data_IF_976631427441
#
_entry.id   IF_976631427441
#
_cell.length_a   1.000
_cell.length_b   1.000
_cell.length_c   1.000
_cell.angle_alpha   90.00
_cell.angle_beta   90.00
_cell.angle_gamma   90.00
#
_symmetry.space_group_name_H-M   'P 1'
#
loop_
_entity.id
_entity.type
_entity.pdbx_description
1 polymer ?
#
# COMPACT_ATOMS: atom_id res chain seq x y z
N UNK A 1 8.89 -5.85 -21.88
CA UNK A 1 7.51 -5.31 -20.53
C UNK A 1 8.55 -4.50 -19.67
N UNK A 2 8.48 -3.20 -19.09
CA UNK A 2 9.11 -2.54 -18.42
C UNK A 2 7.90 -1.72 -17.56
N UNK A 3 8.90 -1.00 -15.96
CA UNK A 3 8.34 -0.56 -15.36
C UNK A 3 8.89 0.60 -14.54
N UNK A 4 8.19 1.84 -14.79
CA UNK A 4 8.31 2.91 -14.42
C UNK A 4 7.70 4.06 -14.25
N UNK A 5 7.56 4.87 -13.04
CA UNK A 5 6.79 5.67 -12.58
C UNK A 5 7.19 7.13 -12.97
N UNK A 6 6.47 7.76 -13.84
CA UNK A 6 6.95 9.51 -13.97
C UNK A 6 6.33 10.08 -13.03
N UNK A 7 6.81 10.57 -11.76
CA UNK A 7 6.24 11.38 -10.90
C UNK A 7 7.15 12.49 -11.18
N UNK A 8 6.04 13.28 -12.21
CA UNK A 8 6.91 14.63 -12.63
C UNK A 8 6.69 15.95 -11.06
N UNK A 9 7.01 16.95 -11.36
CA UNK A 9 7.15 17.95 -10.43
C UNK A 9 5.93 18.15 -9.52
N UNK A 10 4.93 18.25 -10.35
CA UNK A 10 3.37 17.90 -9.32
C UNK A 10 3.09 16.73 -8.14
N UNK A 11 2.96 18.14 -7.48
CA UNK A 11 2.45 17.39 -6.21
C UNK A 11 0.61 17.92 -6.09
N UNK A 12 -0.01 16.32 -5.41
CA UNK A 12 -0.98 16.63 -4.61
C UNK A 12 -1.21 16.88 -3.26
N UNK A 13 -2.68 17.34 -2.56
CA UNK A 13 -2.53 17.93 -1.04
C UNK A 13 -4.11 16.70 -1.58
N UNK A 14 -2.95 15.87 0.16
CA UNK A 14 -4.06 14.33 1.09
C UNK A 14 -4.70 15.45 2.23
N UNK A 15 -5.79 15.29 2.11
CA UNK A 15 -6.84 15.69 3.29
C UNK A 15 -5.95 14.23 4.49
N UNK A 16 -5.44 14.37 5.35
CA UNK A 16 -5.82 13.77 6.44
C UNK A 16 -6.66 13.70 7.57
N UNK A 17 -7.48 13.16 7.46
CA UNK A 17 -8.82 13.52 8.60
C UNK A 17 -9.23 12.20 9.20
N UNK A 18 -9.57 12.30 10.53
CA UNK A 18 -10.62 11.26 11.30
C UNK A 18 -11.74 11.01 10.52
N UNK A 19 -11.99 9.57 10.24
CA UNK A 19 -12.86 8.79 9.48
C UNK A 19 -13.73 7.88 9.22
N UNK A 20 -14.02 6.78 8.84
CA UNK A 20 -14.66 5.84 8.68
C UNK A 20 -13.98 4.98 7.32
N UNK A 21 -13.14 5.49 6.98
CA UNK A 21 -12.69 4.96 5.52
C UNK A 21 -11.63 4.20 6.23
N UNK A 22 -11.71 2.39 5.54
CA UNK A 22 -10.91 1.75 5.36
C UNK A 22 -11.12 1.40 7.43
N UNK A 23 -11.89 1.56 7.84
CA UNK A 23 -12.58 0.85 8.79
C UNK A 23 -11.95 -1.08 9.32
N UNK A 24 -12.25 -1.24 10.47
CA UNK A 24 -12.37 -2.55 10.97
C UNK A 24 -13.85 -3.07 10.92
N UNK A 25 -14.86 -2.74 10.60
CA UNK A 25 -15.93 -3.25 10.15
C UNK A 25 -16.22 -3.66 9.33
N UNK A 26 -17.24 -4.30 9.00
CA UNK A 26 -17.97 -5.04 8.18
C UNK A 26 -18.26 -4.80 6.57
N UNK A 27 -18.22 -3.32 6.77
CA UNK A 27 -18.75 -2.58 5.34
C UNK A 27 -17.42 -1.81 4.66
N UNK A 28 -16.51 -1.89 5.66
CA UNK A 28 -15.16 -1.53 5.37
C UNK A 28 -15.01 -2.16 4.22
N UNK A 29 -15.21 -3.83 4.36
CA UNK A 29 -14.64 -4.58 3.45
C UNK A 29 -14.08 -4.47 1.55
N UNK A 30 -15.33 -3.71 0.87
CA UNK A 30 -15.27 -3.35 -0.43
C UNK A 30 -14.17 -1.74 -0.81
N UNK A 31 -14.05 -1.21 0.34
CA UNK A 31 -12.71 -0.05 0.69
C UNK A 31 -11.00 -0.69 0.72
N UNK A 32 -11.21 -2.15 1.50
CA UNK A 32 -9.64 -3.09 1.97
C UNK A 32 -9.85 -3.99 0.48
N UNK A 33 -10.58 -4.38 -0.43
CA UNK A 33 -10.57 -4.82 -1.87
C UNK A 33 -10.04 -4.27 -2.49
N UNK A 34 -10.41 -2.26 -2.38
CA UNK A 34 -9.59 -1.25 -3.41
C UNK A 34 -8.51 -0.95 -3.20
N UNK A 35 -7.80 -1.45 -2.01
CA UNK A 35 -6.56 -0.94 -1.47
C UNK A 35 -5.14 -1.27 -2.54
N UNK A 36 -5.85 -2.22 -3.59
CA UNK A 36 -4.55 -2.10 -4.67
C UNK A 36 -5.12 -2.45 -6.10
N UNK A 37 -4.20 -1.90 -6.61
CA UNK A 37 -4.63 -1.76 -8.22
C UNK A 37 -5.44 -3.55 -8.92
N UNK A 38 -6.16 -3.17 -9.76
CA UNK A 38 -7.29 -4.20 -10.03
C UNK A 38 -6.92 -5.60 -10.25
N UNK A 39 -5.38 -5.16 -11.02
CA UNK A 39 -4.69 -6.73 -11.25
C UNK A 39 -3.21 -7.53 -9.90
N UNK A 40 -3.58 -6.88 -8.52
CA UNK A 40 -3.26 -7.15 -7.91
C UNK A 40 -2.23 -5.92 -7.41
N UNK A 41 -0.77 -6.85 -6.90
CA UNK A 41 0.32 -6.48 -6.59
C UNK A 41 1.64 -6.59 -7.11
N UNK A 42 1.24 -7.67 -7.88
CA UNK A 42 2.54 -7.84 -9.12
C UNK A 42 2.49 -6.97 -9.96
N UNK A 43 3.68 -6.92 -10.58
CA UNK A 43 4.58 -6.29 -11.78
C UNK A 43 4.94 -7.40 -12.40
N UNK A 44 5.35 -6.98 -13.92
CA UNK A 44 6.39 -8.18 -14.33
C UNK A 44 6.95 -7.06 -15.67
N UNK A 45 8.57 -7.56 -15.42
CA UNK A 45 9.50 -7.28 -15.68
C UNK A 45 10.73 -7.93 -16.53
N UNK A 46 11.33 -7.39 -18.12
CA UNK A 46 11.29 -8.21 -19.14
C UNK A 46 12.89 -7.40 -18.59
N UNK A 47 14.22 -7.80 -18.80
CA UNK A 47 15.60 -7.78 -18.48
C UNK A 47 15.89 -6.91 -19.86
N UNK A 48 15.45 -7.78 -20.60
CA UNK A 48 15.92 -7.22 -22.40
C UNK A 48 14.26 -7.72 -23.28
N UNK A 49 14.11 -6.71 -24.10
CA UNK A 49 13.08 -7.31 -25.24
C UNK A 49 13.17 -8.77 -25.44
N UNK A 50 13.51 -9.75 -25.52
CA UNK A 50 13.41 -10.81 -25.69
C UNK A 50 13.47 -11.99 -24.69
N UNK A 51 14.03 -11.40 -23.27
CA UNK A 51 13.52 -12.04 -22.42
C UNK A 51 11.89 -12.44 -21.71
N UNK A 52 12.20 -13.51 -20.67
CA UNK A 52 11.26 -13.74 -20.35
C UNK A 52 10.86 -12.65 -18.98
N UNK A 53 9.46 -12.58 -19.50
CA UNK A 53 9.03 -11.21 -18.13
C UNK A 53 9.12 -12.02 -16.33
N UNK A 54 9.87 -11.33 -15.88
CA UNK A 54 9.83 -11.89 -14.02
C UNK A 54 8.95 -11.14 -12.90
N UNK A 55 8.13 -11.58 -11.98
CA UNK A 55 7.16 -10.87 -11.18
C UNK A 55 8.36 -10.44 -10.21
N UNK A 56 7.63 -9.04 -10.33
CA UNK A 56 8.53 -8.44 -9.18
C UNK A 56 6.96 -7.23 -8.06
N UNK A 57 7.21 -7.16 -6.77
CA UNK A 57 6.16 -6.08 -6.27
C UNK A 57 7.02 -4.73 -5.92
N UNK A 58 5.99 -3.84 -6.40
CA UNK A 58 6.44 -2.34 -6.29
C UNK A 58 6.21 -2.17 -4.55
N UNK A 59 7.20 -1.76 -3.82
CA UNK A 59 7.29 -1.46 -2.46
C UNK A 59 6.06 -1.03 -1.69
N UNK A 60 5.09 -0.12 -2.15
CA UNK A 60 4.33 0.54 -1.78
C UNK A 60 2.74 -0.46 -1.61
N UNK A 61 2.93 -0.93 -3.05
CA UNK A 61 1.60 -2.01 -2.96
C UNK A 61 1.99 -3.42 -2.10
N UNK A 62 3.20 -3.71 -1.85
CA UNK A 62 4.09 -4.51 -0.86
C UNK A 62 3.24 -4.19 0.74
N UNK A 63 3.27 -2.81 0.92
CA UNK A 63 3.28 -2.37 2.21
C UNK A 63 1.50 -2.65 2.37
N UNK A 64 0.74 -1.81 1.32
CA UNK A 64 -0.73 -1.69 1.63
C UNK A 64 -1.27 -3.31 1.67
N UNK A 65 -0.80 -4.33 1.03
CA UNK A 65 -0.64 -5.92 0.91
C UNK A 65 -0.56 -6.75 2.61
N UNK A 66 0.37 -6.07 2.70
CA UNK A 66 0.86 -6.43 4.26
C UNK A 66 -0.24 -5.74 5.27
N UNK A 67 -0.50 -4.92 4.80
CA UNK A 67 -1.84 -4.28 6.05
C UNK A 67 -2.72 -5.12 6.13
N UNK A 68 -3.34 -5.13 5.10
CA UNK A 68 -4.62 -5.64 4.51
C UNK A 68 -4.47 -7.51 5.25
N UNK A 69 -3.27 -7.87 5.10
CA UNK A 69 -3.06 -9.42 5.48
C UNK A 69 -3.06 -9.19 7.28
N UNK A 70 -2.25 -8.14 8.01
CA UNK A 70 -2.64 -7.76 9.39
C UNK A 70 -3.84 -7.46 9.83
N UNK A 71 -4.64 -6.72 9.33
CA UNK A 71 -5.77 -6.52 9.55
C UNK A 71 -6.96 -7.70 9.11
N UNK A 72 -6.67 -8.81 8.17
CA UNK A 72 -7.72 -9.94 7.83
C UNK A 72 -7.31 -10.96 9.55
N UNK A 73 -6.03 -10.77 9.78
CA UNK A 73 -5.44 -11.67 10.72
C UNK A 73 -6.57 -10.82 12.21
N UNK A 74 -6.34 -9.71 12.25
CA UNK A 74 -7.04 -8.95 13.40
C UNK A 74 -8.53 -9.24 13.65
N UNK A 75 -9.23 -9.67 12.38
CA UNK A 75 -10.48 -9.67 12.62
C UNK A 75 -10.92 -11.32 12.46
N UNK A 76 -9.66 -12.06 12.50
CA UNK A 76 -10.14 -13.09 12.73
C UNK A 76 -10.34 -13.70 14.26
N UNK A 77 -11.43 -15.09 14.51
CA UNK A 77 -11.02 -15.56 15.96
C UNK A 77 -10.24 -15.69 16.54
N UNK A 78 -9.84 -15.18 17.83
CA UNK A 78 -9.14 -14.88 18.86
C UNK A 78 -7.97 -16.48 18.78
N UNK A 79 -8.58 -17.32 18.63
CA UNK A 79 -8.17 -18.75 19.03
C UNK A 79 -7.37 -18.98 17.54
N UNK A 80 -7.39 -18.46 16.50
CA UNK A 80 -6.99 -18.74 15.41
C UNK A 80 -5.78 -18.30 15.62
N UNK A 81 -4.13 -19.01 15.27
CA UNK A 81 -2.74 -18.87 15.20
C UNK A 81 -2.89 -17.81 14.18
N UNK A 82 -1.60 -16.91 14.69
CA UNK A 82 -1.17 -15.70 13.66
C UNK A 82 -0.09 -16.27 12.74
N UNK A 83 -0.15 -16.59 11.64
CA UNK A 83 0.01 -16.84 10.55
C UNK A 83 1.56 -16.55 10.14
N UNK A 84 2.52 -17.01 9.48
CA UNK A 84 3.29 -17.16 9.16
C UNK A 84 3.31 -15.83 8.04
N UNK A 85 2.53 -15.58 7.36
CA UNK A 85 2.24 -13.87 6.51
C UNK A 85 2.24 -13.21 7.39
N UNK A 86 1.49 -13.40 8.81
CA UNK A 86 1.14 -12.19 9.49
C UNK A 86 2.38 -11.96 10.61
N UNK A 87 3.85 -12.34 10.36
CA UNK A 87 4.72 -12.36 11.30
C UNK A 87 5.37 -11.46 10.46
N UNK A 88 5.67 -12.35 9.05
CA UNK A 88 6.17 -11.77 8.01
C UNK A 88 5.93 -9.81 7.60
N UNK A 89 4.80 -9.72 7.55
CA UNK A 89 4.23 -8.81 6.82
C UNK A 89 4.53 -7.41 8.95
N UNK A 90 4.34 -7.74 9.64
CA UNK A 90 4.93 -6.82 10.90
C UNK A 90 6.10 -6.83 10.74
N UNK A 91 7.16 -7.70 10.87
CA UNK A 91 8.57 -7.81 10.27
C UNK A 91 8.67 -6.59 9.54
N UNK A 92 8.10 -6.94 8.25
CA UNK A 92 8.27 -6.15 7.01
C UNK A 92 8.04 -4.83 6.81
N UNK A 93 6.95 -4.07 7.65
CA UNK A 93 6.74 -3.04 8.07
C UNK A 93 7.14 -2.10 8.77
N UNK A 94 7.64 -2.68 10.42
CA UNK A 94 8.47 -2.22 10.37
C UNK A 94 9.54 -2.10 10.16
N UNK A 95 10.21 -2.87 9.46
CA UNK A 95 12.02 -2.40 8.92
C UNK A 95 11.73 -1.38 8.15
N UNK A 96 10.53 -1.53 7.29
CA UNK A 96 10.16 0.19 5.86
C UNK A 96 10.39 1.07 7.05
N UNK A 97 9.27 1.49 7.88
CA UNK A 97 8.99 2.56 9.06
C UNK A 97 10.31 3.14 9.17
N UNK A 98 11.35 2.33 9.60
CA UNK A 98 12.79 2.53 9.79
C UNK A 98 13.54 2.91 8.76
N UNK A 99 13.28 2.71 7.12
CA UNK A 99 14.06 3.34 5.89
C UNK A 99 13.65 4.16 5.57
N UNK A 100 12.52 4.63 5.83
CA UNK A 100 11.55 5.70 5.31
C UNK A 100 10.49 6.45 6.52
N UNK A 101 11.17 7.14 7.23
CA UNK A 101 10.95 7.84 8.66
C UNK A 101 9.97 9.17 8.15
N UNK A 102 9.20 9.09 8.27
CA UNK A 102 8.36 10.38 8.77
C UNK A 102 8.95 10.85 9.84
N UNK A 103 9.26 12.03 9.60
CA UNK A 103 10.32 12.83 11.01
C UNK A 103 9.27 14.17 11.23
N UNK A 104 7.82 14.25 10.98
CA UNK A 104 6.62 15.34 11.22
C UNK A 104 6.42 15.28 12.51
N UNK A 105 6.35 15.88 13.09
CA UNK A 105 5.47 16.62 14.38
C UNK A 105 4.48 16.31 13.97
N UNK A 106 3.45 15.36 15.16
CA UNK A 106 1.84 15.45 15.33
C UNK A 106 1.85 16.18 16.30
N UNK A 107 1.18 16.73 16.09
CA UNK A 107 0.06 18.21 16.83
C UNK A 107 -0.87 16.61 18.15
N UNK A 108 -1.20 17.33 19.20
CA UNK A 108 -1.59 16.40 20.38
C UNK A 108 -2.90 17.05 20.80
N UNK A 109 -4.17 15.95 20.46
CA UNK A 109 -5.27 16.87 20.84
C UNK A 109 -5.91 16.92 22.79
N UNK A 110 -4.75 16.34 23.52
CA UNK A 110 -5.12 15.38 24.76
C UNK A 110 -4.02 15.45 25.45
N UNK A 111 -3.89 15.20 27.18
CA UNK A 111 -2.64 14.84 27.96
C UNK A 111 -2.15 13.74 27.61
N UNK A 112 -3.36 12.49 27.09
CA UNK A 112 -2.78 11.16 26.60
C UNK A 112 -1.88 11.20 25.14
N UNK A 113 -1.69 12.04 24.64
CA UNK A 113 -0.88 12.02 23.22
C UNK A 113 -1.58 11.40 22.06
N UNK A 114 -3.36 11.11 22.13
CA UNK A 114 -3.67 11.36 21.09
C UNK A 114 -3.17 12.44 20.05
N UNK A 115 -2.91 12.17 18.81
CA UNK A 115 -2.72 13.04 17.55
C UNK A 115 -3.67 13.27 17.55
N UNK A 116 -3.68 14.68 16.55
CA UNK A 116 -4.85 15.54 16.05
C UNK A 116 -4.72 14.62 14.28
N UNK A 117 -5.61 14.51 13.87
CA UNK A 117 -6.03 14.06 12.36
C UNK A 117 -6.52 14.82 12.13
N UNK A 118 -6.29 15.75 11.52
CA UNK A 118 -6.81 17.18 10.98
C UNK A 118 -5.73 17.71 10.56
N UNK A 119 -5.33 17.56 9.47
CA UNK A 119 -4.57 18.34 8.60
C UNK A 119 -4.39 17.76 6.81
N UNK A 120 -3.68 18.84 6.11
CA UNK A 120 -3.35 18.33 4.94
C UNK A 120 -1.49 18.27 4.68
N UNK A 121 -1.30 17.13 3.78
CA UNK A 121 -0.07 16.88 3.32
C UNK A 121 0.32 17.04 2.07
N UNK A 122 0.88 17.31 1.57
CA UNK A 122 1.79 17.35 0.21
C UNK A 122 2.37 16.30 -0.20
N UNK A 123 1.50 15.38 -1.05
CA UNK A 123 1.59 14.05 -1.56
C UNK A 123 3.10 13.77 -2.76
N UNK A 124 2.96 13.19 -3.10
CA UNK A 124 2.97 12.27 -4.96
C UNK A 124 2.30 11.91 -5.07
N UNK A 125 2.01 12.44 -6.30
CA UNK A 125 0.36 11.42 -6.59
C UNK A 125 0.33 9.94 -7.05
N UNK A 126 0.07 9.59 -6.21
CA UNK A 126 0.10 7.45 -6.03
C UNK A 126 -0.80 7.04 -6.94
N UNK A 127 -1.72 7.97 -7.48
CA UNK A 127 -2.10 7.23 -8.16
C UNK A 127 -1.88 6.61 -9.51
N UNK A 128 -0.72 7.54 -10.06
CA UNK A 128 0.05 7.44 -11.36
C UNK A 128 0.71 6.48 -11.54
N UNK A 129 1.00 5.71 -9.99
CA UNK A 129 1.40 4.32 -9.60
C UNK A 129 0.47 2.98 -10.25
N UNK A 130 -0.89 3.35 -9.21
CA UNK A 130 -1.52 2.11 -9.81
C UNK A 130 -1.87 2.05 -11.71
N UNK A 131 -1.96 3.31 -12.08
CA UNK A 131 -1.81 3.66 -13.44
C UNK A 131 -0.91 2.54 -13.63
N UNK A 132 0.04 2.40 -14.15
CA UNK A 132 1.35 1.50 -13.99
C UNK A 132 1.20 0.48 -14.17
N UNK A 133 1.16 0.17 -12.92
CA UNK A 133 0.66 -0.91 -11.95
C UNK A 133 -0.44 -1.86 -13.51
N UNK A 134 -1.29 -1.21 -13.63
CA UNK A 134 -2.43 -1.44 -14.23
C UNK A 134 -1.96 -1.95 -15.74
N UNK A 135 -1.44 -1.01 -16.60
CA UNK A 135 -0.54 -0.93 -17.80
C UNK A 135 0.11 -2.40 -17.70
N UNK A 136 1.25 -2.21 -16.76
CA UNK A 136 1.67 -3.32 -16.72
C UNK A 136 1.55 -4.62 -16.79
N UNK A 137 0.22 -5.18 -15.94
CA UNK A 137 -0.74 -6.22 -15.92
C UNK A 137 -0.88 -6.52 -17.08
N UNK A 138 -1.60 -5.64 -17.75
CA UNK A 138 -2.32 -5.42 -19.36
C UNK A 138 -1.26 -6.10 -19.91
N UNK A 139 0.06 -5.31 -20.24
CA UNK A 139 0.67 -5.29 -21.37
C UNK A 139 1.33 -6.99 -21.30
N UNK A 140 1.49 -7.28 -19.96
CA UNK A 140 2.38 -8.41 -19.36
C UNK A 140 0.61 -10.30 -19.71
N UNK A 141 -0.36 -9.76 -19.58
CA UNK A 141 -1.47 -10.56 -19.84
C UNK A 141 -1.96 -11.03 -21.28
N UNK A 142 -1.19 -9.76 -21.98
CA UNK A 142 -1.24 -9.83 -23.93
C UNK A 142 0.29 -10.31 -24.39
N UNK A 143 1.18 -10.43 -23.60
CA UNK A 143 1.74 -11.04 -23.71
C UNK A 143 2.42 -12.38 -23.51
N UNK A 144 1.63 -12.84 -22.62
CA UNK A 144 1.23 -14.61 -22.16
C UNK A 144 0.27 -15.16 -23.42
#
# INVERSE_FOLDING_TARGET
LSFSVPFGEESVAMRVATGSRYGLEPDANEEWDRILPKHGHLVHIASTPTATPEPYTVTLLHQLKCLQIVREQYLSQPTNPITSRTRHCMNYLRQTLYCRLNMGLESVEDAEGRAARDYDAVCRDWTKLYDEADRNQVAFSSWK
#
